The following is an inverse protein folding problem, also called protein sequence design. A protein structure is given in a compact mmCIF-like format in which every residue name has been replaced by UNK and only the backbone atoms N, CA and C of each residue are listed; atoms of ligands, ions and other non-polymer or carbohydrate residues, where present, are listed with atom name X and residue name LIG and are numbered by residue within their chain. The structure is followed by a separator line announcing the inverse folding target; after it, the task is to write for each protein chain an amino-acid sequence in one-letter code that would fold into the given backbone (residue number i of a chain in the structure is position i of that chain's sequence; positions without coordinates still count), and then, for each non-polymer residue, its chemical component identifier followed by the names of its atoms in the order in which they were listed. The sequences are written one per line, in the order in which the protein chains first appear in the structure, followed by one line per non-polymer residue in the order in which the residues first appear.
data_IF_052144028966
#
_entry.id   IF_052144028966
#
_cell.length_a   1.000
_cell.length_b   1.000
_cell.length_c   1.000
_cell.angle_alpha   90.00
_cell.angle_beta   90.00
_cell.angle_gamma   90.00
#
_symmetry.space_group_name_H-M   'P 1'
#
loop_
_entity.id
_entity.type
_entity.pdbx_description
1 polymer ?
#
# COMPACT_ATOMS: atom_id res chain seq x y z
N UNK A 1 13.27 -3.78 11.88
CA UNK A 1 12.18 -3.33 12.25
C UNK A 1 11.10 -3.68 11.13
N UNK A 2 10.08 -4.43 11.18
CA UNK A 2 9.18 -5.32 10.51
C UNK A 2 8.92 -4.13 9.21
N UNK A 3 9.12 -4.57 7.83
CA UNK A 3 8.51 -3.63 6.77
C UNK A 3 6.84 -3.74 7.17
N UNK A 4 6.22 -2.80 7.18
CA UNK A 4 4.65 -3.07 7.45
C UNK A 4 4.49 -2.91 5.40
N UNK A 5 3.87 -4.11 5.26
CA UNK A 5 2.86 -4.55 3.83
C UNK A 5 1.75 -3.73 3.87
N UNK A 6 1.55 -3.24 2.73
CA UNK A 6 0.36 -2.86 2.31
C UNK A 6 -0.24 -3.89 1.15
N UNK A 7 -1.71 -3.77 1.71
CA UNK A 7 -2.28 -4.81 0.43
C UNK A 7 -3.75 -4.13 -0.63
N UNK A 8 -3.53 -4.70 -1.50
CA UNK A 8 -4.73 -3.25 -2.74
C UNK A 8 -4.79 -4.58 -3.82
N UNK A 9 -6.09 -4.41 -3.51
CA UNK A 9 -7.27 -5.00 -4.42
C UNK A 9 -8.12 -4.35 -5.34
N UNK A 10 -8.83 -4.81 -6.31
CA UNK A 10 -9.38 -4.01 -7.38
C UNK A 10 -10.47 -3.50 -6.72
N UNK A 11 -11.26 -2.36 -6.97
CA UNK A 11 -12.20 -1.70 -6.10
C UNK A 11 -12.78 -1.15 -7.27
N UNK A 12 -14.23 -1.02 -7.50
CA UNK A 12 -15.14 0.17 -8.23
C UNK A 12 -14.60 0.75 -8.57
N UNK A 13 -14.27 1.33 -9.79
CA UNK A 13 -13.57 2.44 -10.27
C UNK A 13 -11.70 2.90 -10.07
N UNK A 14 -11.21 1.77 -9.46
CA UNK A 14 -9.83 1.37 -9.36
C UNK A 14 -9.62 0.72 -8.59
N UNK A 15 -9.20 1.28 -7.27
CA UNK A 15 -8.17 0.75 -6.70
C UNK A 15 -8.42 0.77 -4.74
N UNK A 16 -8.45 -0.09 -3.93
CA UNK A 16 -8.40 0.10 -2.61
C UNK A 16 -7.13 -0.56 -1.79
N UNK A 17 -6.52 -0.16 -1.66
CA UNK A 17 -5.04 -0.05 -0.40
C UNK A 17 -5.84 -0.34 1.22
N UNK A 18 -5.23 -1.52 1.70
CA UNK A 18 -5.56 -1.54 3.29
C UNK A 18 -4.24 -1.44 4.10
N UNK A 19 -3.41 -0.91 5.32
CA UNK A 19 -2.50 -0.69 6.16
C UNK A 19 -3.46 -0.67 7.31
N UNK A 20 -2.68 -1.47 8.50
CA UNK A 20 -3.16 -1.57 9.52
C UNK A 20 -4.52 -0.95 9.68
N UNK A 21 -5.78 -1.77 9.46
CA UNK A 21 -7.04 -1.32 10.01
C UNK A 21 -7.56 -0.22 8.82
N UNK A 22 -6.45 0.51 7.90
CA UNK A 22 -7.00 2.06 7.18
C UNK A 22 -6.99 1.21 6.25
N UNK A 23 -8.17 2.39 5.18
CA UNK A 23 -8.11 1.99 3.96
C UNK A 23 -8.39 3.50 3.04
N UNK A 24 -7.82 3.13 1.67
CA UNK A 24 -7.50 4.28 1.31
C UNK A 24 -7.92 3.92 -0.75
N UNK A 25 -8.42 4.98 -1.15
CA UNK A 25 -8.81 4.64 -2.91
C UNK A 25 -8.16 5.38 -3.46
N UNK A 26 -7.87 4.92 -4.48
CA UNK A 26 -6.88 5.57 -5.69
C UNK A 26 -7.23 5.06 -7.02
N UNK A 27 -7.21 5.62 -8.04
CA UNK A 27 -7.26 5.57 -9.48
C UNK A 27 -5.97 4.34 -10.45
N UNK A 28 -4.84 4.35 -9.55
CA UNK A 28 -4.15 3.49 -9.75
C UNK A 28 -3.44 2.35 -8.52
N UNK A 29 -3.32 1.51 -8.67
CA UNK A 29 -3.23 0.58 -7.31
C UNK A 29 -1.83 1.22 -6.46
N UNK A 30 -0.89 1.65 -7.00
CA UNK A 30 0.23 2.06 -6.12
C UNK A 30 -0.30 3.84 -5.63
N UNK A 31 -0.95 4.59 -6.01
CA UNK A 31 -1.73 5.82 -5.80
C UNK A 31 -2.75 5.16 -4.19
N UNK A 32 -3.57 4.38 -4.42
CA UNK A 32 -3.81 3.91 -3.22
C UNK A 32 -2.88 3.29 -2.18
N UNK A 33 -1.99 2.60 -2.56
CA UNK A 33 -0.77 2.30 -1.48
C UNK A 33 0.00 3.49 -0.82
N UNK A 34 0.10 4.49 -1.94
CA UNK A 34 0.35 5.30 -1.32
C UNK A 34 -0.13 6.48 -0.32
N UNK A 35 -1.54 6.84 -1.11
CA UNK A 35 -2.11 7.47 0.08
C UNK A 35 -2.67 6.93 1.51
N UNK A 36 -2.97 5.63 1.49
CA UNK A 36 -3.05 4.73 2.80
C UNK A 36 -2.14 5.19 3.57
N UNK A 37 -0.39 4.22 3.10
CA UNK A 37 0.61 4.81 3.58
C UNK A 37 0.98 6.38 4.72
N UNK A 38 0.93 7.13 3.58
CA UNK A 38 0.73 8.42 3.85
C UNK A 38 -0.19 8.64 5.08
N UNK A 39 -0.97 8.33 5.12
CA UNK A 39 -2.34 8.51 6.21
C UNK A 39 -1.51 7.59 7.60
N UNK A 40 -0.98 6.76 7.47
CA UNK A 40 -0.33 6.23 8.48
C UNK A 40 0.49 6.48 9.07
N UNK A 41 1.40 6.89 8.29
CA UNK A 41 3.05 7.50 8.96
C UNK A 41 3.18 8.94 8.12
N UNK A 42 2.85 9.72 7.77
CA UNK A 42 2.55 11.26 7.22
C UNK A 42 3.61 11.29 5.64
N UNK A 43 3.54 12.37 5.55
CA UNK A 43 3.35 12.74 3.99
C UNK A 43 5.25 12.14 3.73
N UNK A 44 5.95 11.74 4.58
CA UNK A 44 7.52 11.33 4.24
C UNK A 44 7.77 10.03 4.11
N UNK A 45 7.04 8.94 3.53
CA UNK A 45 6.71 7.75 2.97
C UNK A 45 6.75 7.62 1.73
N UNK A 46 7.49 6.61 0.93
CA UNK A 46 6.85 5.97 0.16
C UNK A 46 6.61 4.22 -0.26
N UNK A 47 6.20 4.08 -1.06
CA UNK A 47 5.99 2.77 -1.50
C UNK A 47 6.23 1.81 -2.74
N UNK A 48 7.01 1.02 -1.99
CA UNK A 48 7.74 0.06 -3.56
C UNK A 48 6.88 -1.55 -3.32
N UNK A 49 6.68 -1.59 -4.58
CA UNK A 49 6.48 -2.95 -5.03
C UNK A 49 7.23 -4.33 -4.40
N UNK A 50 5.88 -4.86 -4.01
CA UNK A 50 6.46 -6.40 -3.12
C UNK A 50 5.95 -7.97 -4.06
N UNK A 51 6.24 -8.74 -3.63
CA UNK A 51 5.81 -10.01 -4.36
C UNK A 51 4.06 -10.57 -3.81
N UNK A 52 3.62 -10.69 -4.12
CA UNK A 52 2.24 -11.36 -4.14
C UNK A 52 2.75 -12.63 -2.92
N UNK A 53 2.09 -12.86 -1.81
CA UNK A 53 2.46 -14.17 -1.14
C UNK A 53 0.67 -14.90 -2.04
N UNK A 54 1.12 -16.66 -1.75
CA UNK A 54 0.21 -17.43 -2.07
C UNK A 54 -1.22 -17.32 -1.76
N UNK A 55 -1.21 -16.72 -0.40
CA UNK A 55 -2.23 -16.34 0.13
C UNK A 55 -2.85 -14.93 -0.35
N UNK A 56 -2.21 -14.10 -1.30
CA UNK A 56 -2.88 -12.81 -1.40
C UNK A 56 -3.58 -13.17 -2.28
N UNK A 57 -3.38 -13.67 -3.62
CA UNK A 57 -4.71 -13.99 -4.61
C UNK A 57 -5.97 -14.31 -3.59
N UNK A 58 -5.80 -15.78 -3.56
CA UNK A 58 -7.21 -15.82 -2.61
C UNK A 58 -7.76 -15.26 -1.51
N UNK A 59 -7.19 -14.11 -1.15
CA UNK A 59 -7.79 -12.84 -0.63
C UNK A 59 -8.30 -11.51 -1.61
N UNK A 60 -8.51 -12.00 -2.90
CA UNK A 60 -8.36 -10.69 -3.78
C UNK A 60 -7.28 -10.01 -3.37
N UNK A 61 -6.15 -10.14 -3.42
CA UNK A 61 -5.09 -9.09 -2.96
C UNK A 61 -4.59 -9.15 -4.85
N UNK A 62 -4.38 -8.26 -5.57
CA UNK A 62 -3.92 -7.83 -7.06
C UNK A 62 -2.46 -7.46 -6.71
N UNK A 63 -2.19 -6.59 -5.49
CA UNK A 63 -0.88 -5.80 -5.61
C UNK A 63 -0.67 -5.58 -4.27
N UNK A 64 0.58 -5.98 -4.11
CA UNK A 64 1.40 -5.69 -2.71
C UNK A 64 2.67 -4.70 -2.84
N UNK A 65 2.46 -3.68 -1.42
CA UNK A 65 3.15 -2.87 -1.31
C UNK A 65 4.56 -3.30 -0.52
N UNK A 66 5.74 -2.82 -0.18
CA UNK A 66 6.08 -2.18 1.28
C UNK A 66 6.68 -0.66 1.44
N UNK A 67 6.08 -0.67 2.47
CA UNK A 67 6.82 0.95 3.23
C UNK A 67 8.21 1.20 3.16
N UNK A 68 8.54 2.21 2.45
CA UNK A 68 9.70 2.69 2.85
C UNK A 68 10.00 4.28 2.95
N UNK A 69 11.11 4.96 3.86
CA UNK A 69 10.95 6.05 4.33
C UNK A 69 11.49 6.86 3.29
N UNK A 70 11.49 7.89 2.55
CA UNK A 70 12.10 8.61 2.00
C UNK A 70 13.16 9.13 3.35
N UNK A 71 14.25 8.96 3.81
CA UNK A 71 15.19 9.84 4.54
C UNK A 71 15.24 11.26 3.99
N UNK A 72 14.87 12.11 4.81
CA UNK A 72 14.68 13.74 4.14
C UNK A 72 15.95 14.07 4.02
N UNK A 73 17.16 14.34 3.02
CA UNK A 73 18.02 15.23 3.57
C UNK A 73 17.74 16.56 4.26
N UNK A 74 17.79 16.17 5.43
CA UNK A 74 18.09 17.19 6.22
C UNK A 74 18.43 19.07 5.32
#
# INVERSE_FOLDING_TARGET
MKSATIRVSPAIGGFVATLRGKRATGITHREAALTVARQVYGPKVNVVNDYLRDADPMAGIQYRYHITHQRGAA
#
